data_IF_038549390701
#
_entry.id   IF_038549390701
#
_cell.length_a   1.000
_cell.length_b   1.000
_cell.length_c   1.000
_cell.angle_alpha   90.00
_cell.angle_beta   90.00
_cell.angle_gamma   90.00
#
_symmetry.space_group_name_H-M   'P 1'
#
loop_
_entity.id
_entity.type
_entity.pdbx_description
1 polymer ?
#
# COMPACT_ATOMS: atom_id res chain seq x y z
N UNK A 1 22.86 11.38 -6.39
CA UNK A 1 21.98 11.92 -6.67
C UNK A 1 20.30 10.87 -6.20
N UNK A 2 19.44 11.79 -5.99
CA UNK A 2 18.53 11.48 -5.40
C UNK A 2 17.22 10.66 -6.60
N UNK A 3 17.43 9.30 -6.27
CA UNK A 3 16.36 8.97 -7.41
C UNK A 3 14.75 8.95 -7.36
N UNK A 4 14.62 10.36 -7.55
CA UNK A 4 13.02 10.61 -7.47
C UNK A 4 11.75 9.93 -8.21
N UNK A 5 12.48 8.99 -8.88
CA UNK A 5 11.45 8.06 -9.56
C UNK A 5 11.06 7.13 -8.72
N UNK A 6 12.30 6.49 -7.78
CA UNK A 6 11.90 5.59 -7.34
C UNK A 6 10.98 5.80 -5.79
N UNK A 7 11.09 7.09 -5.31
CA UNK A 7 10.37 8.07 -4.45
C UNK A 7 8.99 8.11 -4.98
N UNK A 8 8.63 8.52 -6.20
CA UNK A 8 7.69 8.95 -6.83
C UNK A 8 7.07 6.90 -6.41
N UNK A 9 7.12 5.85 -7.14
CA UNK A 9 6.84 4.70 -7.13
C UNK A 9 6.48 4.16 -5.88
N UNK A 10 7.47 4.32 -5.25
CA UNK A 10 6.91 4.11 -3.46
C UNK A 10 5.88 4.78 -3.05
N UNK A 11 5.94 6.54 -3.12
CA UNK A 11 5.14 7.14 -2.58
C UNK A 11 3.44 6.58 -3.52
N UNK A 12 3.37 6.48 -4.53
CA UNK A 12 1.97 5.76 -5.41
C UNK A 12 2.02 4.45 -4.90
N UNK A 13 2.44 3.57 -4.55
CA UNK A 13 2.38 2.21 -3.80
C UNK A 13 1.52 2.66 -2.28
N UNK A 14 2.65 3.39 -1.70
CA UNK A 14 1.88 3.63 -0.28
C UNK A 14 0.65 4.82 -0.52
N UNK A 15 -0.01 5.48 -1.30
CA UNK A 15 -1.15 6.41 -1.44
C UNK A 15 -2.03 5.34 -1.71
N UNK A 16 -1.85 3.94 -2.62
CA UNK A 16 -2.57 3.41 -2.72
C UNK A 16 -2.92 1.83 -1.81
N UNK A 17 -1.82 1.54 -1.47
CA UNK A 17 -2.35 1.13 0.02
C UNK A 17 -3.10 1.69 0.75
N UNK A 18 -2.67 3.02 1.62
CA UNK A 18 -3.60 3.70 2.35
C UNK A 18 -4.83 4.11 2.20
N UNK A 19 -5.13 4.19 0.62
CA UNK A 19 -6.46 4.32 0.21
C UNK A 19 -7.34 2.94 0.47
N UNK A 20 -6.86 2.62 -0.19
CA UNK A 20 -7.53 0.31 0.22
C UNK A 20 -7.51 0.33 1.47
N UNK A 21 -6.84 0.47 2.58
CA UNK A 21 -6.62 -0.08 3.97
C UNK A 21 -8.12 1.21 4.66
N UNK A 22 -8.03 2.36 4.21
CA UNK A 22 -9.07 2.99 4.64
C UNK A 22 -10.39 2.70 4.19
N UNK A 23 -10.64 2.68 2.51
CA UNK A 23 -11.77 1.91 2.03
C UNK A 23 -12.59 0.25 2.69
N UNK A 24 -11.78 -0.38 3.18
CA UNK A 24 -11.97 -1.25 3.96
C UNK A 24 -12.24 -1.02 5.05
N UNK A 25 -11.07 -0.66 6.13
CA UNK A 25 -12.23 -0.29 7.36
C UNK A 25 -13.57 0.86 7.10
N UNK A 26 -13.50 1.30 6.45
CA UNK A 26 -15.28 2.02 5.87
C UNK A 26 -15.82 0.98 5.58
N UNK A 27 -15.53 0.21 4.66
CA UNK A 27 -16.60 -1.27 4.71
C UNK A 27 -17.01 -1.72 5.48
N UNK A 28 -15.95 -1.96 6.72
CA UNK A 28 -16.34 -3.19 7.58
C UNK A 28 -16.76 -2.40 8.72
N UNK A 29 -17.03 -1.38 8.91
CA UNK A 29 -17.81 -0.46 9.94
C UNK A 29 -16.93 0.32 10.77
N UNK A 30 -15.66 0.64 10.29
CA UNK A 30 -15.55 2.20 10.62
C UNK A 30 -15.86 3.23 10.18
N UNK A 31 -16.30 4.61 10.53
CA UNK A 31 -16.95 5.77 10.34
C UNK A 31 -15.38 6.83 10.06
N UNK A 32 -15.49 7.43 9.19
CA UNK A 32 -14.75 8.89 9.03
C UNK A 32 -15.23 10.08 9.98
N UNK A 33 -14.84 10.97 10.70
CA UNK A 33 -15.16 11.84 11.24
C UNK A 33 -14.89 12.95 10.39
N UNK A 34 -15.30 14.02 10.58
CA UNK A 34 -15.22 15.35 10.08
C UNK A 34 -13.88 15.67 10.20
N UNK A 35 -13.28 15.63 11.12
CA UNK A 35 -11.86 15.76 11.67
C UNK A 35 -11.54 14.67 10.75
N UNK A 36 -11.36 14.01 10.18
CA UNK A 36 -10.02 13.13 9.13
C UNK A 36 -10.50 11.81 10.06
N UNK A 37 -10.33 11.36 11.38
CA UNK A 37 -10.52 10.71 12.18
C UNK A 37 -11.35 9.58 12.02
N UNK A 38 -10.62 8.12 12.27
CA UNK A 38 -11.68 6.53 11.67
C UNK A 38 -12.18 6.22 13.39
N UNK A 39 -13.19 6.28 13.66
CA UNK A 39 -13.36 5.96 14.46
C UNK A 39 -14.06 4.29 14.02
N UNK A 40 -13.67 2.83 14.97
CA UNK A 40 -13.92 1.56 14.48
C UNK A 40 -14.52 0.83 15.50
N UNK A 41 -15.00 1.87 16.63
CA UNK A 41 -15.75 0.98 17.77
C UNK A 41 -16.73 -0.22 17.25
N UNK A 42 -17.30 -0.22 16.13
CA UNK A 42 -18.08 -0.60 16.20
C UNK A 42 -18.19 -1.49 14.70
N UNK A 43 -16.84 -1.76 14.48
CA UNK A 43 -16.12 -2.43 13.02
C UNK A 43 -16.81 -3.62 13.45
N UNK A 44 -17.37 -4.73 12.75
CA UNK A 44 -17.41 -5.92 12.48
C UNK A 44 -16.36 -6.87 12.17
N UNK A 45 -15.18 -6.34 11.94
CA UNK A 45 -14.20 -7.05 11.54
C UNK A 45 -13.45 -6.52 12.97
N UNK A 46 -12.63 -7.98 13.20
CA UNK A 46 -11.30 -7.55 13.96
C UNK A 46 -9.86 -7.03 13.47
N UNK A 47 -9.22 -6.47 14.22
CA UNK A 47 -7.83 -5.51 13.56
C UNK A 47 -6.72 -6.53 13.12
N UNK A 48 -7.07 -7.58 13.56
CA UNK A 48 -5.77 -8.65 13.35
C UNK A 48 -6.09 -9.07 12.07
N UNK A 49 -7.59 -9.57 11.55
CA UNK A 49 -7.90 -9.64 10.07
C UNK A 49 -7.73 -9.04 8.94
N UNK A 50 -7.70 -7.55 9.32
CA UNK A 50 -7.36 -6.62 8.44
C UNK A 50 -5.80 -5.98 8.32
N UNK A 51 -5.17 -6.89 9.08
CA UNK A 51 -3.25 -6.55 9.98
C UNK A 51 -3.09 -7.68 8.86
N UNK A 52 -3.92 -8.82 8.82
CA UNK A 52 -3.35 -10.03 7.70
C UNK A 52 -3.17 -9.97 6.54
N UNK A 53 -4.70 -9.16 5.83
CA UNK A 53 -4.97 -9.14 4.59
C UNK A 53 -3.63 -8.19 4.26
N UNK A 54 -3.83 -7.14 4.72
CA UNK A 54 -2.55 -5.95 4.23
C UNK A 54 -1.41 -6.87 4.25
N UNK A 55 -0.87 -7.95 5.28
CA UNK A 55 0.26 -7.67 4.84
C UNK A 55 0.47 -9.06 4.06
N UNK A 56 -0.37 -9.87 3.38
CA UNK A 56 -0.50 -11.12 2.49
C UNK A 56 -0.70 -10.11 1.49
N UNK A 57 -1.22 -8.62 0.85
CA UNK A 57 -1.09 -8.33 -0.28
C UNK A 57 0.19 -7.46 -0.81
N UNK A 58 0.76 -6.68 0.81
CA UNK A 58 1.79 -6.46 0.49
C UNK A 58 3.38 -7.55 0.29
N UNK A 59 2.96 -8.79 1.04
CA UNK A 59 4.30 -9.71 0.38
C UNK A 59 3.93 -10.37 -0.97
N UNK A 60 2.69 -10.38 -1.18
CA UNK A 60 1.91 -10.94 -2.77
C UNK A 60 3.07 -9.62 -3.92
N UNK A 61 2.87 -8.15 -3.09
CA UNK A 61 3.18 -7.16 -4.30
C UNK A 61 4.64 -7.20 -4.51
N UNK A 62 5.66 -7.81 -3.53
CA UNK A 62 6.86 -7.93 -3.44
C UNK A 62 7.14 -9.06 -4.05
N UNK A 63 6.23 -10.08 -3.90
CA UNK A 63 6.71 -11.47 -4.85
C UNK A 63 6.52 -11.01 -6.61
N UNK A 64 5.48 -10.94 -6.48
CA UNK A 64 5.15 -10.09 -8.31
C UNK A 64 6.11 -9.41 -9.13
N UNK A 65 6.64 -8.09 -7.98
CA UNK A 65 8.02 -7.32 -8.66
C UNK A 65 9.11 -7.78 -8.80
N UNK A 66 9.38 -9.13 -7.40
CA UNK A 66 10.62 -9.69 -7.89
C UNK A 66 10.27 -11.01 -8.97
N UNK A 67 9.20 -11.80 -9.19
CA UNK A 67 8.57 -12.74 -10.69
C UNK A 67 9.56 -11.53 -11.62
N UNK A 68 8.31 -10.45 -11.93
CA UNK A 68 9.12 -9.24 -12.84
C UNK A 68 10.18 -8.95 -13.28
N UNK A 69 10.97 -8.24 -12.35
CA UNK A 69 12.17 -7.89 -12.49
C UNK A 69 13.27 -8.49 -12.03
N UNK A 70 13.02 -9.72 -11.58
CA UNK A 70 14.01 -10.51 -10.83
C UNK A 70 14.61 -9.54 -8.93
N UNK A 71 15.40 -10.22 -8.31
CA UNK A 71 15.62 -9.61 -6.94
C UNK A 71 16.56 -8.95 -7.21
N UNK A 72 17.35 -8.20 -8.24
CA UNK A 72 18.31 -6.85 -8.58
C UNK A 72 16.86 -6.12 -9.16
N UNK A 73 15.63 -6.45 -9.72
CA UNK A 73 14.45 -5.47 -10.08
C UNK A 73 14.24 -4.54 -8.76
N UNK A 74 14.15 -4.88 -7.38
CA UNK A 74 13.98 -4.41 -5.90
C UNK A 74 14.95 -3.12 -5.64
N UNK A 75 16.28 -3.28 -6.24
CA UNK A 75 17.55 -2.05 -5.99
C UNK A 75 18.46 -1.26 -7.75
N UNK A 76 17.87 -2.32 -8.52
CA UNK A 76 18.31 -1.26 -9.65
C UNK A 76 17.70 -0.09 -9.64
N UNK A 77 18.71 0.94 -10.72
CA UNK A 77 18.64 2.05 -10.98
C UNK A 77 17.10 1.86 -11.96
N UNK A 78 16.12 3.35 -12.34
CA UNK A 78 15.18 3.17 -13.25
C UNK A 78 15.92 3.57 -14.36
N UNK A 79 15.67 2.98 -15.69
CA UNK A 79 16.55 3.61 -16.50
C UNK A 79 15.52 5.00 -16.90
N UNK A 80 16.32 5.91 -18.03
CA UNK A 80 16.19 7.08 -17.92
C UNK A 80 14.43 7.43 -19.13
N UNK A 81 13.43 7.85 -19.01
CA UNK A 81 12.45 8.30 -19.54
C UNK A 81 12.80 9.46 -20.60
N UNK A 82 12.69 8.20 -21.65
CA UNK A 82 13.21 9.44 -22.50
C UNK A 82 12.14 10.11 -23.10
N UNK A 83 11.13 11.25 -23.69
CA UNK A 83 10.48 12.00 -24.07
C UNK A 83 10.29 11.27 -25.75
#
# INVERSE_FOLDING_TARGET
>A
MFNSNALHNVLNILITLSALLVAILLATGCTQLADGTLECSQSSIGPSFTALAVAGLGTLKIVVNIIRDGLSGLVKPQPPVTK
#
